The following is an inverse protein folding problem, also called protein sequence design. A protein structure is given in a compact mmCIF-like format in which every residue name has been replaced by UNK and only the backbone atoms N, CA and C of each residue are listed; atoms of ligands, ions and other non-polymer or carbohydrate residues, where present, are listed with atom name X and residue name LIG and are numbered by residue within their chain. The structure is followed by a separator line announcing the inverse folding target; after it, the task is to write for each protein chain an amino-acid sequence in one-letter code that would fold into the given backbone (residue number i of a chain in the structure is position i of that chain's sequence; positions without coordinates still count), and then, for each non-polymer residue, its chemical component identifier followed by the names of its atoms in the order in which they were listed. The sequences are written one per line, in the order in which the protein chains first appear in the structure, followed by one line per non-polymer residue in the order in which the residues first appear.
data_IF_137475408384
#
_entry.id   IF_137475408384
#
_cell.length_a   1.000
_cell.length_b   1.000
_cell.length_c   1.000
_cell.angle_alpha   90.00
_cell.angle_beta   90.00
_cell.angle_gamma   90.00
#
_symmetry.space_group_name_H-M   'P 1'
#
loop_
_entity.id
_entity.type
_entity.pdbx_description
1 polymer ?
#
# COMPACT_ATOMS: atom_id res chain seq x y z
N UNK A 1 -4.63 10.70 -12.90
CA UNK A 1 -3.10 9.76 -12.74
C UNK A 1 -3.50 8.69 -11.13
N UNK A 2 -3.20 7.33 -11.71
CA UNK A 2 -3.83 6.52 -10.56
C UNK A 2 -1.91 6.20 -10.06
N UNK A 3 -1.74 7.24 -9.06
CA UNK A 3 -0.39 7.41 -8.40
C UNK A 3 -0.53 5.91 -7.83
N UNK A 4 0.97 5.39 -8.12
CA UNK A 4 1.15 3.47 -8.06
C UNK A 4 0.64 3.33 -6.08
N UNK A 5 0.20 2.69 -5.70
CA UNK A 5 -0.53 2.33 -4.35
C UNK A 5 1.07 2.59 -3.23
N UNK A 6 1.52 3.42 -2.52
CA UNK A 6 2.53 3.52 -2.09
C UNK A 6 1.86 2.75 -0.87
N UNK A 7 2.93 2.05 -0.03
CA UNK A 7 2.96 1.18 1.38
C UNK A 7 2.47 1.71 2.77
N UNK A 8 1.96 3.50 2.36
CA UNK A 8 1.35 4.31 3.55
C UNK A 8 -0.15 3.75 3.00
N UNK A 9 -0.72 3.96 1.87
CA UNK A 9 -1.87 4.00 1.33
C UNK A 9 -2.20 2.43 1.49
N UNK A 10 -1.77 1.45 1.38
CA UNK A 10 -1.93 0.08 1.50
C UNK A 10 -2.43 -0.03 2.69
N UNK A 11 -1.34 0.90 3.93
CA UNK A 11 -1.63 0.22 5.25
C UNK A 11 -2.78 1.20 6.05
N UNK A 12 -3.42 2.14 5.56
CA UNK A 12 -4.29 2.64 5.54
C UNK A 12 -5.62 2.39 5.06
N UNK A 13 -5.68 1.59 3.98
CA UNK A 13 -7.13 0.82 3.85
C UNK A 13 -7.05 -0.67 4.38
N UNK A 14 -5.89 -1.30 4.69
CA UNK A 14 -6.29 -2.08 5.46
C UNK A 14 -6.83 -1.65 6.75
N UNK A 15 -6.25 -0.49 7.53
CA UNK A 15 -6.69 -0.20 9.22
C UNK A 15 -8.02 0.23 9.16
N UNK A 16 -8.20 0.33 7.91
CA UNK A 16 -9.90 1.20 7.78
C UNK A 16 -10.49 -0.30 7.87
N UNK A 17 -10.36 -1.31 6.91
CA UNK A 17 -10.96 -2.36 6.67
C UNK A 17 -11.17 -3.19 7.92
N UNK A 18 -9.71 -3.52 8.72
CA UNK A 18 -9.68 -4.30 10.79
C UNK A 18 -10.94 -3.62 11.08
N UNK A 19 -11.20 -1.92 10.91
CA UNK A 19 -12.28 -1.32 11.95
C UNK A 19 -13.57 -1.04 11.03
N UNK A 20 -13.38 -1.08 10.32
CA UNK A 20 -15.46 -1.65 9.72
C UNK A 20 -15.38 -2.79 10.59
N UNK A 21 -14.48 -3.80 10.75
CA UNK A 21 -14.95 -4.87 11.47
C UNK A 21 -15.22 -5.06 12.95
N UNK A 22 -15.09 -3.76 13.01
CA UNK A 22 -14.79 -3.32 14.80
C UNK A 22 -13.55 -4.15 15.42
N UNK A 23 -12.46 -4.88 14.91
CA UNK A 23 -11.68 -5.29 15.10
C UNK A 23 -10.37 -4.32 15.61
N UNK A 24 -9.66 -4.90 16.76
CA UNK A 24 -8.28 -4.50 17.45
C UNK A 24 -7.16 -5.17 16.84
N UNK A 25 -6.06 -4.44 16.89
CA UNK A 25 -5.23 -5.22 15.81
C UNK A 25 -4.40 -6.20 16.70
N UNK A 26 -4.55 -6.41 18.27
CA UNK A 26 -4.74 -7.30 19.19
C UNK A 26 -5.12 -8.82 19.20
N UNK A 27 -6.34 -8.35 18.80
CA UNK A 27 -7.88 -9.35 18.43
C UNK A 27 -7.06 -10.19 16.98
N UNK A 28 -6.65 -9.34 15.73
CA UNK A 28 -6.25 -9.94 14.18
C UNK A 28 -4.88 -10.63 15.14
N UNK A 29 -4.00 -9.89 15.98
CA UNK A 29 -2.71 -10.85 15.83
C UNK A 29 -3.21 -12.01 16.92
N UNK A 30 -3.92 -12.46 17.41
CA UNK A 30 -4.13 -13.78 18.18
C UNK A 30 -4.74 -14.78 17.14
N UNK A 31 -5.85 -14.15 15.63
CA UNK A 31 -6.58 -14.80 14.86
C UNK A 31 -5.66 -14.80 14.03
N UNK A 32 -4.54 -14.11 13.66
CA UNK A 32 -3.99 -14.62 12.47
C UNK A 32 -2.43 -14.99 12.71
N UNK A 33 -2.12 -15.35 14.18
CA UNK A 33 -0.62 -15.33 14.66
C UNK A 33 0.15 -14.33 13.86
N UNK A 34 0.11 -13.17 13.55
CA UNK A 34 1.45 -12.31 13.32
C UNK A 34 0.93 -11.58 14.59
N UNK A 35 2.27 -10.97 14.93
CA UNK A 35 3.08 -10.18 15.97
C UNK A 35 2.10 -8.79 15.67
N UNK A 36 1.54 -8.35 16.93
CA UNK A 36 1.19 -7.38 17.01
C UNK A 36 1.67 -6.05 16.46
N UNK A 37 2.53 -5.62 16.43
CA UNK A 37 3.80 -5.04 16.18
C UNK A 37 4.03 -4.92 14.62
N UNK A 38 3.81 -5.99 14.12
CA UNK A 38 4.05 -6.23 12.64
C UNK A 38 2.66 -5.91 12.24
N UNK A 39 1.41 -5.96 12.78
CA UNK A 39 0.47 -5.56 12.09
C UNK A 39 0.51 -3.69 12.46
N UNK A 40 1.13 -3.49 13.09
CA UNK A 40 1.11 -1.48 13.37
C UNK A 40 2.17 -1.62 12.72
N UNK A 41 3.24 -1.60 12.32
CA UNK A 41 4.10 -1.35 11.28
C UNK A 41 3.43 -1.46 9.93
N UNK A 42 2.56 -2.74 9.24
CA UNK A 42 1.56 -2.65 8.15
C UNK A 42 0.89 -1.65 7.67
N UNK A 43 -0.18 -1.18 8.99
CA UNK A 43 -1.06 -0.42 9.18
C UNK A 43 0.10 1.02 9.24
N UNK A 44 0.95 1.49 9.08
CA UNK A 44 1.83 2.86 9.11
C UNK A 44 2.24 2.62 8.20
N UNK A 45 2.66 1.57 6.79
CA UNK A 45 3.47 2.00 5.77
C UNK A 45 4.58 1.60 6.36
N UNK A 46 5.43 1.13 7.64
CA UNK A 46 6.58 1.09 7.96
C UNK A 46 6.93 -0.69 7.81
N UNK A 47 6.39 -1.46 7.35
CA UNK A 47 6.71 -2.88 7.19
C UNK A 47 7.71 -2.84 5.85
N UNK A 48 9.11 -3.58 6.79
CA UNK A 48 9.83 -4.08 5.13
C UNK A 48 10.00 -5.80 5.52
N UNK A 49 9.28 -6.01 6.35
CA UNK A 49 9.22 -7.40 6.26
C UNK A 49 8.49 -8.67 5.01
N UNK A 50 8.66 -10.01 5.56
CA UNK A 50 8.07 -11.09 4.22
C UNK A 50 7.01 -10.85 3.86
N UNK A 51 6.99 -10.76 2.36
CA UNK A 51 5.43 -10.86 1.84
C UNK A 51 4.13 -12.14 1.79
N UNK A 52 4.54 -12.71 2.49
CA UNK A 52 3.90 -14.14 3.52
C UNK A 52 2.73 -13.26 4.23
N UNK A 53 3.98 -12.56 5.56
CA UNK A 53 2.76 -12.21 6.50
C UNK A 53 1.77 -10.67 6.15
N UNK A 54 2.50 -10.16 4.89
CA UNK A 54 1.87 -9.29 4.67
C UNK A 54 0.33 -9.96 3.98
N UNK A 55 0.45 -10.93 2.94
CA UNK A 55 -0.27 -11.61 2.33
C UNK A 55 -1.50 -12.51 3.34
N UNK A 56 -1.05 -12.47 4.31
CA UNK A 56 -1.39 -13.42 5.43
C UNK A 56 -2.76 -12.19 5.94
N UNK A 57 -2.16 -11.11 6.70
CA UNK A 57 -3.00 -9.85 6.83
C UNK A 57 -4.34 -9.44 5.53
N UNK A 58 -3.55 -9.34 4.30
CA UNK A 58 -4.62 -8.81 3.03
C UNK A 58 -5.61 -10.03 3.29
N UNK A 59 -5.65 -11.08 2.94
CA UNK A 59 -6.41 -12.21 3.18
C UNK A 59 -7.18 -12.32 4.21
N UNK A 60 -6.79 -12.27 5.43
CA UNK A 60 -7.58 -12.61 6.68
C UNK A 60 -8.73 -11.51 6.45
N UNK A 61 -8.40 -9.92 6.43
CA UNK A 61 -9.22 -8.81 5.49
C UNK A 61 -10.44 -8.96 4.60
N UNK A 62 -10.04 -9.93 4.02
CA UNK A 62 -10.87 -10.31 3.01
C UNK A 62 -10.37 -9.49 1.41
N UNK A 63 -9.04 -8.99 1.38
CA UNK A 63 -8.34 -8.70 0.23
C UNK A 63 -7.45 -9.87 -0.47
N UNK A 64 -6.86 -9.24 -1.97
CA UNK A 64 -5.95 -10.13 -2.06
C UNK A 64 -4.96 -8.94 -3.13
N UNK A 65 -3.71 -9.79 -2.97
CA UNK A 65 -2.69 -9.15 -3.82
C UNK A 65 -2.50 -9.01 -5.15
N UNK A 66 -2.61 -7.98 -6.04
CA UNK A 66 -2.87 -8.22 -7.49
C UNK A 66 -1.21 -7.64 -8.21
N UNK A 67 -1.06 -8.08 -8.84
CA UNK A 67 0.33 -7.59 -9.89
C UNK A 67 -0.18 -6.62 -11.50
N UNK A 68 -0.70 -5.55 -11.58
CA UNK A 68 -0.71 -5.08 -12.47
C UNK A 68 0.27 -4.54 -13.90
N UNK A 69 0.42 -4.19 -14.73
CA UNK A 69 1.55 -3.21 -15.41
C UNK A 69 1.49 -2.06 -15.84
N UNK A 70 2.67 -1.78 -15.35
CA UNK A 70 3.26 -0.32 -14.87
C UNK A 70 2.64 0.37 -16.35
N UNK A 71 1.73 0.94 -15.92
CA UNK A 71 1.66 2.52 -17.15
C UNK A 71 3.37 3.32 -16.94
N UNK A 72 4.05 3.36 -17.38
CA UNK A 72 5.04 4.21 -17.81
C UNK A 72 4.71 4.96 -18.83
N UNK A 73 4.50 6.26 -18.51
CA UNK A 73 4.40 7.52 -19.63
C UNK A 73 5.87 7.93 -18.87
N UNK A 74 6.46 7.38 -20.36
CA UNK A 74 8.06 8.04 -20.36
C UNK A 74 6.83 9.84 -20.50
N UNK A 75 7.66 11.01 -19.96
CA UNK A 75 7.54 12.32 -20.48
C UNK A 75 8.23 12.36 -21.93
N UNK A 76 7.25 12.80 -22.53
CA UNK A 76 7.26 13.17 -24.29
C UNK A 76 8.32 13.72 -24.73
N UNK A 77 9.98 13.61 -24.72
CA UNK A 77 10.98 13.98 -24.83
C UNK A 77 10.93 15.44 -25.91
N UNK A 78 10.45 15.45 -26.72
CA UNK A 78 9.77 16.23 -27.69
C UNK A 78 8.76 17.62 -26.85
N UNK A 79 8.22 17.23 -25.80
CA UNK A 79 7.44 18.40 -25.29
C UNK A 79 8.31 19.28 -23.87
N UNK A 80 9.94 18.71 -23.85
CA UNK A 80 10.76 19.77 -23.37
C UNK A 80 11.22 21.19 -23.49
N UNK A 81 11.23 20.85 -25.10
CA UNK A 81 11.30 22.39 -25.53
C UNK A 81 10.73 23.36 -25.12
N UNK A 82 9.07 22.93 -25.03
CA UNK A 82 8.01 23.77 -24.27
C UNK A 82 7.99 24.32 -23.06
N UNK A 83 8.32 23.39 -22.11
CA UNK A 83 8.64 23.39 -20.46
C UNK A 83 9.74 24.77 -20.15
N UNK A 84 11.23 24.59 -21.25
CA UNK A 84 11.92 24.96 -20.71
C UNK A 84 11.95 26.74 -22.32
N UNK A 85 11.25 26.97 -22.80
CA UNK A 85 11.07 28.24 -23.42
C UNK A 85 11.04 29.31 -22.71
N UNK A 86 12.11 29.90 -22.92
CA UNK A 86 12.38 31.15 -22.24
C UNK A 86 11.28 31.64 -22.86
N UNK A 87 10.49 32.66 -21.50
CA UNK A 87 9.90 33.87 -21.59
C UNK A 87 10.75 35.02 -21.47
N UNK A 88 10.71 35.72 -22.52
CA UNK A 88 11.06 36.77 -22.72
C UNK A 88 10.58 37.88 -21.43
#
# INVERSE_FOLDING_TARGET
MEAGMSRLSIGETLKEERKSKAMTQKQVAIETGIHNTTISQIESGRFTGSLDILERYVCYLGFELNITPMKRTLPDFDNLSTLFSDED
#
